data_IF_820180715272
#
_entry.id   IF_820180715272
#
_cell.length_a   1.000
_cell.length_b   1.000
_cell.length_c   1.000
_cell.angle_alpha   90.00
_cell.angle_beta   90.00
_cell.angle_gamma   90.00
#
_symmetry.space_group_name_H-M   'P 1'
#
loop_
_entity.id
_entity.type
_entity.pdbx_description
1 polymer ?
#
# COMPACT_ATOMS: atom_id res chain seq x y z
N UNK A 1 14.63 26.72 4.62
CA UNK A 1 14.46 26.41 3.11
C UNK A 1 15.23 24.97 3.04
N UNK A 2 14.40 24.46 2.63
CA UNK A 2 15.19 22.67 2.62
C UNK A 2 15.81 22.82 0.87
N UNK A 3 16.93 22.66 0.86
CA UNK A 3 17.19 22.55 -0.60
C UNK A 3 16.72 21.54 -1.38
N UNK A 4 15.61 21.71 -2.26
CA UNK A 4 14.73 20.38 -2.95
C UNK A 4 15.22 19.88 -3.86
N UNK A 5 16.55 20.20 -4.05
CA UNK A 5 17.99 19.06 -4.53
C UNK A 5 17.83 17.90 -3.52
N UNK A 6 18.20 17.93 -2.09
CA UNK A 6 18.44 17.44 -1.13
C UNK A 6 17.18 16.28 -0.89
N UNK A 7 15.96 17.07 -0.72
CA UNK A 7 14.47 16.40 -1.06
C UNK A 7 14.62 15.05 -2.02
N UNK A 8 15.16 15.75 -3.27
CA UNK A 8 14.58 14.83 -4.61
C UNK A 8 16.24 13.80 -4.45
N UNK A 9 17.01 13.97 -4.39
CA UNK A 9 18.35 12.66 -4.20
C UNK A 9 17.85 11.84 -2.92
N UNK A 10 17.51 12.22 -1.98
CA UNK A 10 16.86 11.33 -0.88
C UNK A 10 15.79 10.55 -1.89
N UNK A 11 14.78 11.29 -2.61
CA UNK A 11 13.65 10.42 -2.81
C UNK A 11 14.21 9.27 -4.18
N UNK A 12 15.34 9.50 -4.83
CA UNK A 12 15.46 8.99 -5.54
C UNK A 12 16.24 7.59 -5.08
N UNK A 13 17.24 7.95 -3.61
CA UNK A 13 17.93 6.67 -2.92
C UNK A 13 16.80 6.04 -2.46
N UNK A 14 15.47 6.74 -2.02
CA UNK A 14 14.76 5.28 -1.20
C UNK A 14 14.52 4.42 -1.91
N UNK A 15 13.86 5.25 -3.41
CA UNK A 15 13.05 4.48 -4.84
C UNK A 15 14.35 2.72 -4.83
N UNK A 16 15.59 3.70 -5.38
CA UNK A 16 16.60 2.46 -5.41
C UNK A 16 16.69 1.41 -4.29
N UNK A 17 16.94 1.97 -3.26
CA UNK A 17 16.82 0.65 -1.63
C UNK A 17 15.41 0.54 -1.80
N UNK A 18 14.31 0.68 -1.63
CA UNK A 18 13.23 -0.57 -1.70
C UNK A 18 13.33 -1.14 -3.11
N UNK A 19 13.54 -1.19 -4.41
CA UNK A 19 13.61 -1.74 -5.77
C UNK A 19 14.54 -2.36 -4.79
N UNK A 20 15.68 -3.16 -4.54
CA UNK A 20 17.19 -3.49 -3.98
C UNK A 20 16.70 -4.51 -3.20
N UNK A 21 15.73 -4.32 -1.90
CA UNK A 21 15.26 -5.04 -0.80
C UNK A 21 13.69 -5.78 -1.47
N UNK A 22 13.19 -5.24 -2.32
CA UNK A 22 12.14 -6.06 -2.88
C UNK A 22 12.49 -7.38 -3.85
N UNK A 23 13.69 -7.04 -4.73
CA UNK A 23 14.26 -8.01 -5.31
C UNK A 23 14.93 -9.01 -4.63
N UNK A 24 15.57 -8.62 -3.67
CA UNK A 24 16.23 -9.32 -2.75
C UNK A 24 15.27 -10.31 -2.05
N UNK A 25 14.28 -9.91 -1.44
CA UNK A 25 13.00 -11.00 -0.97
C UNK A 25 12.47 -11.82 -1.75
N UNK A 26 12.35 -11.44 -3.02
CA UNK A 26 11.81 -12.13 -3.84
C UNK A 26 13.05 -13.27 -4.67
N UNK A 27 14.33 -13.02 -4.75
CA UNK A 27 15.24 -14.18 -4.76
C UNK A 27 15.02 -14.82 -3.39
N UNK A 28 15.34 -14.15 -2.19
CA UNK A 28 15.52 -15.77 -1.22
C UNK A 28 14.19 -16.68 -1.34
N UNK A 29 12.67 -15.98 -1.62
CA UNK A 29 11.89 -16.62 -1.54
C UNK A 29 11.94 -17.60 -2.65
N UNK A 30 11.95 -16.85 -3.46
CA UNK A 30 11.72 -18.13 -4.87
C UNK A 30 12.91 -19.17 -4.51
N UNK A 31 14.03 -19.02 -4.41
CA UNK A 31 15.06 -19.88 -3.57
C UNK A 31 14.92 -20.53 -2.55
N UNK A 32 14.26 -20.68 -1.74
CA UNK A 32 14.15 -21.02 -0.38
C UNK A 32 12.74 -21.91 -0.18
N UNK A 33 11.80 -21.41 -1.52
CA UNK A 33 10.17 -22.25 -1.63
C UNK A 33 10.70 -23.08 -2.68
N UNK A 34 11.55 -22.84 -4.09
CA UNK A 34 12.08 -23.45 -4.88
C UNK A 34 10.87 -23.36 -6.52
N UNK A 35 10.16 -21.78 -5.85
CA UNK A 35 9.20 -21.20 -6.71
C UNK A 35 9.22 -21.62 -8.28
N UNK A 36 10.64 -21.62 -8.92
CA UNK A 36 11.59 -21.77 -10.36
C UNK A 36 10.94 -20.85 -11.19
N UNK A 37 11.02 -19.23 -10.18
CA UNK A 37 10.85 -18.00 -10.91
C UNK A 37 12.18 -18.05 -11.72
N UNK A 38 11.39 -17.28 -13.67
CA UNK A 38 13.10 -16.57 -13.81
C UNK A 38 13.60 -15.26 -13.39
N UNK A 39 14.83 -14.84 -13.61
CA UNK A 39 15.36 -13.47 -13.32
C UNK A 39 14.44 -12.31 -13.70
N UNK A 40 14.13 -12.27 -15.23
CA UNK A 40 12.84 -11.67 -15.84
C UNK A 40 11.68 -11.51 -15.36
N UNK A 41 10.78 -12.66 -14.65
CA UNK A 41 10.02 -12.23 -13.76
C UNK A 41 10.27 -11.72 -12.23
N UNK A 42 11.41 -12.10 -11.90
CA UNK A 42 11.61 -11.37 -10.23
C UNK A 42 12.05 -10.13 -10.44
N UNK A 43 12.34 -9.63 -11.67
CA UNK A 43 12.16 -8.19 -11.91
C UNK A 43 11.26 -7.35 -12.46
N UNK A 44 10.03 -8.19 -13.25
CA UNK A 44 9.09 -7.53 -13.81
C UNK A 44 8.39 -7.43 -12.19
N UNK A 45 8.49 -8.61 -11.23
CA UNK A 45 7.78 -8.24 -10.15
C UNK A 45 7.99 -7.67 -8.93
N UNK A 46 9.48 -6.82 -8.85
CA UNK A 46 10.72 -6.46 -8.11
C UNK A 46 10.09 -4.78 -8.62
N UNK A 47 9.63 -4.22 -9.78
CA UNK A 47 8.81 -3.16 -10.30
C UNK A 47 7.49 -2.99 -9.96
N UNK A 48 6.71 -3.72 -10.02
CA UNK A 48 5.08 -4.23 -9.59
C UNK A 48 5.41 -3.33 -7.99
N UNK A 49 5.79 -4.54 -7.47
CA UNK A 49 5.70 -4.35 -6.27
C UNK A 49 6.27 -3.23 -5.19
N UNK A 50 7.12 -2.87 -5.95
CA UNK A 50 7.68 -1.73 -5.74
C UNK A 50 6.92 -0.13 -5.92
N UNK A 51 6.49 -0.16 -7.31
CA UNK A 51 5.55 0.95 -7.50
C UNK A 51 4.36 0.77 -7.28
N UNK A 52 3.86 -0.39 -6.98
CA UNK A 52 2.74 0.02 -5.69
C UNK A 52 2.79 0.14 -4.38
N UNK A 53 4.14 0.03 -3.76
CA UNK A 53 4.27 0.49 -2.46
C UNK A 53 4.71 2.03 -2.17
N UNK A 54 4.96 2.52 -3.26
CA UNK A 54 5.42 3.87 -3.19
C UNK A 54 4.27 4.55 -3.79
N UNK A 55 3.33 4.15 -4.49
CA UNK A 55 2.17 4.31 -4.89
C UNK A 55 1.52 4.65 -3.83
N UNK A 56 1.50 3.64 -2.53
CA UNK A 56 0.88 3.45 -1.45
C UNK A 56 1.15 4.56 -0.57
N UNK A 57 2.65 4.88 -0.64
CA UNK A 57 3.37 5.33 1.02
C UNK A 57 3.05 7.44 0.06
N UNK A 58 2.91 7.60 -1.51
CA UNK A 58 2.78 8.72 -2.03
C UNK A 58 1.57 9.34 -1.75
N UNK A 59 0.26 8.83 -1.89
CA UNK A 59 -1.17 8.40 -1.75
C UNK A 59 -1.44 8.06 -0.40
N UNK A 60 -0.97 7.78 0.48
CA UNK A 60 -1.64 7.27 2.17
C UNK A 60 -2.47 6.15 1.43
N UNK A 61 -2.17 5.62 1.10
CA UNK A 61 -2.83 4.33 -0.37
C UNK A 61 -4.20 4.31 0.05
N UNK A 62 -5.40 4.84 -0.73
CA UNK A 62 -6.41 4.82 -1.11
C UNK A 62 -6.89 3.79 -2.68
N UNK A 63 -7.07 2.69 -2.90
CA UNK A 63 -7.26 2.11 -4.07
C UNK A 63 -7.79 2.66 -5.03
N UNK A 64 -7.60 2.66 -6.75
CA UNK A 64 -7.73 3.50 -7.37
C UNK A 64 -9.59 3.94 -7.53
N UNK A 65 -10.42 3.35 -7.20
CA UNK A 65 -11.61 3.10 -6.70
C UNK A 65 -12.30 4.55 -5.61
N UNK A 66 -11.15 4.59 -4.80
CA UNK A 66 -11.51 5.70 -3.45
C UNK A 66 -10.52 7.15 -3.73
N UNK A 67 -11.80 8.18 -3.81
CA UNK A 67 -11.62 9.52 -4.08
C UNK A 67 -10.71 9.93 -2.99
N UNK A 68 -9.86 11.00 -3.56
CA UNK A 68 -9.28 11.62 -2.64
C UNK A 68 -10.04 11.98 -1.17
N UNK A 69 -9.91 11.86 -0.02
CA UNK A 69 -10.64 12.54 0.78
C UNK A 69 -11.51 10.95 1.30
N UNK A 70 -11.83 9.67 0.59
CA UNK A 70 -12.39 8.52 1.11
C UNK A 70 -11.49 7.67 1.66
N UNK A 71 -11.76 6.88 2.56
CA UNK A 71 -10.81 5.75 3.25
C UNK A 71 -11.31 4.70 2.27
N UNK A 72 -10.02 3.73 2.19
CA UNK A 72 -10.69 1.89 1.54
C UNK A 72 -11.69 1.13 2.25
N UNK A 73 -12.18 0.92 1.34
CA UNK A 73 -13.64 0.48 1.41
C UNK A 73 -14.11 -1.03 0.76
N UNK A 74 -14.24 -1.76 0.94
CA UNK A 74 -14.46 -3.14 0.10
C UNK A 74 -15.72 -3.56 0.63
N UNK A 75 -16.45 -4.48 -0.32
CA UNK A 75 -17.22 -5.57 0.22
C UNK A 75 -17.41 -6.77 0.35
N UNK A 76 -17.58 -7.88 1.57
CA UNK A 76 -16.98 -9.18 1.42
C UNK A 76 -18.62 -10.10 1.82
N UNK A 77 -18.95 -10.78 1.13
CA UNK A 77 -19.84 -11.76 1.29
C UNK A 77 -21.34 -11.11 2.08
N UNK A 78 -20.97 -9.61 1.32
CA UNK A 78 -22.49 -8.65 1.42
C UNK A 78 -22.48 -7.98 3.17
N UNK A 79 -20.68 -8.05 3.50
CA UNK A 79 -21.01 -7.05 4.20
C UNK A 79 -20.10 -6.15 4.05
N UNK A 80 -19.93 -4.65 4.24
CA UNK A 80 -19.07 -3.58 3.99
C UNK A 80 -18.07 -3.17 4.93
N UNK A 81 -16.93 -2.70 4.93
CA UNK A 81 -15.75 -2.95 5.36
C UNK A 81 -15.28 -1.33 5.27
N UNK A 82 -14.77 -0.98 6.02
CA UNK A 82 -13.56 0.15 5.71
C UNK A 82 -12.33 0.26 6.67
N UNK A 83 -11.22 0.53 6.01
CA UNK A 83 -9.60 0.61 6.70
C UNK A 83 -9.68 2.04 7.25
N UNK A 84 -9.58 2.48 8.54
CA UNK A 84 -8.49 3.47 8.64
C UNK A 84 -7.08 3.93 8.17
N UNK A 85 -7.59 5.01 7.61
CA UNK A 85 -6.35 5.58 6.93
C UNK A 85 -5.00 5.79 8.05
N UNK A 86 -5.24 6.02 9.09
CA UNK A 86 -3.81 6.42 10.22
C UNK A 86 -3.50 4.99 10.54
N UNK A 87 -3.93 4.16 11.22
CA UNK A 87 -4.05 2.91 12.09
C UNK A 87 -4.03 1.84 11.31
N UNK A 88 -4.65 1.68 10.15
CA UNK A 88 -5.10 0.38 9.31
C UNK A 88 -5.50 -0.50 9.79
N UNK A 89 -6.44 -0.13 11.02
CA UNK A 89 -7.48 -1.33 11.89
C UNK A 89 -8.83 -0.69 10.96
N UNK A 90 -9.52 -2.90 10.69
CA UNK A 90 -10.49 -2.46 10.12
C UNK A 90 -11.83 -2.49 10.92
N UNK A 91 -12.44 -1.84 9.88
CA UNK A 91 -13.92 -1.50 10.54
C UNK A 91 -14.54 -3.10 10.94
N UNK A 92 -15.34 -3.14 12.32
CA UNK A 92 -16.62 -4.44 12.44
C UNK A 92 -17.60 -4.55 11.14
N UNK A 93 -18.29 -5.15 10.86
CA UNK A 93 -18.57 -5.69 9.23
C UNK A 93 -19.54 -5.24 9.60
N UNK A 94 -20.43 -3.90 8.54
CA UNK A 94 -21.34 -3.66 8.72
C UNK A 94 -22.43 -3.90 7.28
N UNK A 95 -23.58 -3.63 7.50
CA UNK A 95 -25.26 -4.68 6.83
C UNK A 95 -24.99 -3.14 5.32
N UNK A 96 -24.49 -2.12 5.99
CA UNK A 96 -25.06 -0.33 4.94
C UNK A 96 -23.58 -0.01 4.80
N UNK A 97 -23.32 0.25 3.54
CA UNK A 97 -22.56 0.72 3.27
C UNK A 97 -22.19 2.09 3.23
N UNK A 98 -22.55 3.08 4.04
CA UNK A 98 -22.21 4.30 4.63
C UNK A 98 -21.85 4.21 6.02
N UNK A 99 -22.24 2.86 6.89
CA UNK A 99 -21.96 2.64 8.00
C UNK A 99 -20.23 2.83 8.25
N UNK A 100 -19.45 1.37 7.07
CA UNK A 100 -18.14 1.31 7.02
C UNK A 100 -17.44 2.66 7.32
N UNK A 101 -17.31 3.46 6.05
CA UNK A 101 -16.69 4.65 5.83
C UNK A 101 -16.89 5.72 7.15
N UNK A 102 -18.06 5.51 7.82
CA UNK A 102 -18.13 6.85 8.88
C UNK A 102 -17.67 6.50 10.42
N UNK A 103 -17.35 4.86 10.60
CA UNK A 103 -16.54 4.27 11.83
C UNK A 103 -15.16 4.24 11.39
N UNK A 104 -14.38 4.52 9.97
CA UNK A 104 -13.41 4.84 9.66
C UNK A 104 -13.08 6.60 9.93
N UNK A 105 -13.68 7.40 9.45
CA UNK A 105 -13.08 8.38 9.19
C UNK A 105 -13.45 8.98 10.85
N UNK A 106 -14.44 8.40 11.84
CA UNK A 106 -14.64 8.63 13.28
C UNK A 106 -13.43 8.22 13.94
N UNK A 107 -13.13 7.14 13.20
CA UNK A 107 -11.31 6.63 13.85
C UNK A 107 -10.30 7.15 13.83
N UNK A 108 -10.42 7.71 12.71
CA UNK A 108 -9.19 8.72 12.10
C UNK A 108 -9.07 9.73 12.87
N UNK A 109 -9.88 10.48 13.68
CA UNK A 109 -10.21 11.74 14.51
C UNK A 109 -9.80 11.30 16.23
N UNK A 110 -9.95 10.17 16.30
CA UNK A 110 -8.98 9.42 17.44
C UNK A 110 -7.34 9.36 17.84
N UNK A 111 -7.18 9.46 16.74
CA UNK A 111 -5.60 9.63 16.67
C UNK A 111 -5.05 11.18 17.16
#
# INVERSE_FOLDING_TARGET
MTDERLVAERAKRVVTLLEDNVRTELQITNGGFGLGLSDDTIERLTQGVTSGLLYAFQFDWSPDWVKAGDVHQWNEAGQYFARCGVCLADSPPSQDQATAPAWAHKHETSH
#
